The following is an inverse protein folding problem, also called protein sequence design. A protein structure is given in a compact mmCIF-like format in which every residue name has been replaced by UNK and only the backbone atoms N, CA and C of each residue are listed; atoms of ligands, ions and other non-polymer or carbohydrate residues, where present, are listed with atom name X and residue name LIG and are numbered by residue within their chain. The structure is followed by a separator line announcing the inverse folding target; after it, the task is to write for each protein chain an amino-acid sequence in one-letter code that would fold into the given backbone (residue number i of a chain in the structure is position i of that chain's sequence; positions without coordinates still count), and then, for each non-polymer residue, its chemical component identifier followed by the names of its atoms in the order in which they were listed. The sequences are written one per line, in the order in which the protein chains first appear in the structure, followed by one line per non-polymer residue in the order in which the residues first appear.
data_IF_621851846545
#
_entry.id   IF_621851846545
#
_cell.length_a   1.000
_cell.length_b   1.000
_cell.length_c   1.000
_cell.angle_alpha   90.00
_cell.angle_beta   90.00
_cell.angle_gamma   90.00
#
_symmetry.space_group_name_H-M   'P 1'
#
loop_
_entity.id
_entity.type
_entity.pdbx_description
1 polymer ?
#
# COMPACT_ATOMS: atom_id res chain seq x y z
N UNK A 1 30.35 22.82 16.39
CA UNK A 1 28.82 23.01 16.53
C UNK A 1 27.85 21.89 15.81
N UNK A 2 28.25 20.76 16.11
CA UNK A 2 27.55 19.35 15.25
C UNK A 2 26.63 18.99 16.21
N UNK A 3 25.32 18.98 16.00
CA UNK A 3 24.08 18.13 16.40
C UNK A 3 24.35 16.51 16.45
N UNK A 4 24.91 16.09 17.69
CA UNK A 4 25.10 15.04 17.28
C UNK A 4 22.88 14.37 17.56
N UNK A 5 21.99 13.99 16.43
CA UNK A 5 21.17 13.67 16.86
C UNK A 5 20.85 12.09 17.25
N UNK A 6 20.95 11.61 18.52
CA UNK A 6 21.04 10.39 19.03
C UNK A 6 19.38 9.74 18.42
N UNK A 7 19.47 8.66 18.07
CA UNK A 7 18.76 7.90 17.46
C UNK A 7 18.19 6.44 18.69
N UNK A 8 18.20 6.55 20.11
CA UNK A 8 17.88 6.25 20.96
C UNK A 8 16.82 6.18 22.05
N UNK A 9 15.89 7.01 21.51
CA UNK A 9 14.69 7.23 22.19
C UNK A 9 13.47 6.62 21.68
N UNK A 10 13.69 5.61 20.64
CA UNK A 10 12.43 4.67 20.56
C UNK A 10 12.29 3.54 21.63
N UNK A 11 11.68 4.02 22.61
CA UNK A 11 11.50 3.20 23.54
C UNK A 11 10.67 1.97 23.37
N UNK A 12 11.08 0.83 23.85
CA UNK A 12 10.59 -0.81 24.40
C UNK A 12 9.11 -1.36 23.49
N UNK A 13 9.77 -2.32 23.11
CA UNK A 13 9.05 -3.36 22.36
C UNK A 13 9.58 -3.99 21.00
N UNK A 14 8.93 -3.32 20.23
CA UNK A 14 8.69 -3.96 18.59
C UNK A 14 10.22 -3.85 18.16
N UNK A 15 11.07 -3.11 18.37
CA UNK A 15 12.10 -3.25 17.37
C UNK A 15 13.80 -3.81 17.50
N UNK A 16 13.36 -4.33 19.17
CA UNK A 16 14.74 -5.05 20.01
C UNK A 16 14.11 -6.44 19.87
N UNK A 17 13.28 -6.86 19.74
CA UNK A 17 12.71 -8.23 19.59
C UNK A 17 13.40 -9.01 18.53
N UNK A 18 13.65 -8.54 17.29
CA UNK A 18 14.25 -8.84 15.96
C UNK A 18 16.14 -9.28 15.99
N UNK A 19 16.80 -8.16 15.95
CA UNK A 19 17.97 -7.92 16.74
C UNK A 19 19.04 -9.26 17.43
N UNK A 20 17.67 -10.30 18.21
CA UNK A 20 18.30 -11.21 19.37
C UNK A 20 18.16 -12.84 18.83
N UNK A 21 18.06 -12.53 17.64
CA UNK A 21 17.76 -14.03 16.81
C UNK A 21 19.35 -14.71 16.25
N UNK A 22 20.39 -13.64 16.27
CA UNK A 22 21.49 -14.17 15.37
C UNK A 22 22.53 -12.87 16.60
N UNK A 23 22.99 -14.07 17.54
CA UNK A 23 23.44 -13.18 18.59
C UNK A 23 24.88 -13.19 18.31
N UNK A 24 25.68 -11.54 17.47
CA UNK A 24 26.61 -10.99 17.45
C UNK A 24 26.54 -9.66 17.26
N UNK A 25 26.96 -8.68 18.43
CA UNK A 25 27.05 -7.08 17.93
C UNK A 25 27.55 -7.20 17.03
N UNK A 26 27.52 -5.95 15.90
CA UNK A 26 28.06 -5.74 15.09
C UNK A 26 29.06 -4.56 15.14
N UNK A 27 30.37 -4.79 14.74
CA UNK A 27 31.66 -3.99 15.63
C UNK A 27 31.89 -2.44 15.30
N UNK A 28 31.37 -1.49 15.89
CA UNK A 28 31.61 -0.11 15.89
C UNK A 28 32.57 -0.16 15.01
N UNK A 29 32.51 0.69 13.29
CA UNK A 29 33.05 1.40 12.68
C UNK A 29 33.47 2.85 12.88
N UNK A 30 35.32 2.93 13.01
CA UNK A 30 35.58 3.93 13.23
C UNK A 30 35.99 4.95 11.52
N UNK A 31 35.76 6.05 11.18
CA UNK A 31 36.13 6.02 9.84
C UNK A 31 37.68 6.05 9.77
N UNK A 32 38.16 4.72 8.85
CA UNK A 32 39.35 5.04 8.28
C UNK A 32 39.92 5.08 6.86
N UNK A 33 40.23 6.55 6.13
CA UNK A 33 40.79 6.88 5.15
C UNK A 33 41.49 6.12 4.78
N UNK A 34 41.19 5.72 3.68
CA UNK A 34 42.13 4.89 2.77
C UNK A 34 42.04 5.31 1.12
N UNK A 35 43.56 5.82 0.65
CA UNK A 35 43.23 6.05 -0.20
C UNK A 35 44.18 4.69 -1.28
N UNK A 36 43.43 4.71 -1.92
CA UNK A 36 43.65 3.18 -3.19
C UNK A 36 43.97 4.16 -3.93
N UNK A 37 45.58 3.97 -4.39
CA UNK A 37 46.43 4.29 -5.46
C UNK A 37 46.48 2.93 -5.96
N UNK A 38 45.68 3.07 -8.07
CA UNK A 38 45.89 1.47 -8.61
C UNK A 38 47.64 1.42 -8.91
N UNK A 39 48.29 0.20 -8.83
CA UNK A 39 48.84 0.42 -9.52
C UNK A 39 48.34 -1.44 -10.34
N UNK A 40 48.51 -1.22 -12.04
CA UNK A 40 48.35 -2.51 -12.78
C UNK A 40 49.98 -3.29 -12.68
N UNK A 41 50.19 -4.71 -12.34
CA UNK A 41 50.70 -5.37 -13.05
C UNK A 41 49.96 -6.54 -13.56
N UNK A 42 50.32 -7.09 -14.82
CA UNK A 42 50.03 -8.11 -15.28
C UNK A 42 50.53 -9.60 -15.18
N UNK A 43 50.13 -10.65 -14.73
CA UNK A 43 50.63 -11.96 -14.45
C UNK A 43 49.89 -13.29 -14.45
N UNK A 44 50.35 -14.23 -15.15
CA UNK A 44 49.47 -15.04 -15.13
C UNK A 44 49.97 -15.84 -14.25
N UNK A 45 48.81 -16.65 -13.61
CA UNK A 45 49.29 -18.36 -12.90
C UNK A 45 47.99 -18.89 -12.97
N UNK A 46 47.96 -20.35 -13.98
CA UNK A 46 46.88 -21.13 -13.89
C UNK A 46 46.57 -21.50 -12.94
N UNK A 47 45.71 -21.49 -11.62
CA UNK A 47 45.34 -22.12 -10.53
C UNK A 47 43.85 -22.29 -10.57
N UNK A 48 43.18 -23.51 -10.81
CA UNK A 48 41.65 -24.01 -10.60
C UNK A 48 41.24 -23.73 -8.95
N UNK A 49 40.88 -22.49 -9.01
CA UNK A 49 40.18 -21.59 -7.46
C UNK A 49 38.42 -22.05 -7.62
N UNK A 50 38.39 -23.02 -6.70
CA UNK A 50 37.07 -23.55 -6.41
C UNK A 50 36.14 -22.24 -6.48
N UNK A 51 35.57 -22.45 -6.98
CA UNK A 51 34.04 -20.94 -6.85
C UNK A 51 33.70 -21.63 -5.56
N UNK A 52 34.27 -20.26 -4.74
CA UNK A 52 33.72 -20.27 -3.36
C UNK A 52 32.17 -19.24 -3.64
N UNK A 53 31.08 -19.92 -3.28
CA UNK A 53 29.90 -18.96 -3.25
C UNK A 53 29.81 -17.81 -2.54
N UNK A 54 30.65 -16.37 -3.24
CA UNK A 54 30.33 -15.32 -2.43
C UNK A 54 29.40 -15.12 -1.71
N UNK A 55 29.32 -14.42 -0.36
CA UNK A 55 28.24 -14.36 0.93
C UNK A 55 27.17 -13.68 0.07
N UNK A 56 26.36 -14.96 0.15
CA UNK A 56 24.88 -14.98 -0.34
C UNK A 56 23.94 -13.75 0.52
N UNK A 57 24.22 -12.19 -0.02
CA UNK A 57 23.00 -11.41 0.30
C UNK A 57 22.06 -11.67 0.41
N UNK A 58 21.45 -12.43 1.66
CA UNK A 58 19.68 -12.66 1.77
C UNK A 58 19.27 -11.23 1.69
N UNK A 59 18.30 -11.23 0.13
CA UNK A 59 17.14 -10.14 0.24
C UNK A 59 16.37 -10.09 1.30
N UNK A 60 16.34 -8.90 2.35
CA UNK A 60 15.52 -8.65 2.98
C UNK A 60 14.23 -8.88 2.25
N UNK A 61 13.64 -10.06 3.35
CA UNK A 61 12.11 -10.16 2.70
C UNK A 61 11.03 -9.35 3.55
N UNK A 62 9.71 -10.06 3.03
CA UNK A 62 8.60 -9.31 4.03
C UNK A 62 8.57 -10.32 5.13
N UNK A 63 8.52 -9.34 6.01
CA UNK A 63 8.76 -9.97 7.71
C UNK A 63 6.71 -9.60 8.13
N UNK A 64 6.14 -10.64 8.38
CA UNK A 64 4.43 -10.66 9.28
C UNK A 64 4.97 -9.72 10.57
N UNK A 65 5.41 -10.48 10.61
CA UNK A 65 5.46 -9.44 12.71
C UNK A 65 6.15 -8.56 12.44
N UNK A 66 7.19 -7.47 11.19
CA UNK A 66 7.48 -6.16 11.66
C UNK A 66 5.85 -5.39 11.35
N UNK A 67 4.96 -6.19 10.02
CA UNK A 67 3.89 -5.66 9.93
C UNK A 67 2.83 -5.61 11.10
N UNK A 68 2.72 -6.72 11.87
CA UNK A 68 1.95 -6.65 13.03
C UNK A 68 2.39 -5.88 14.00
N UNK A 69 3.77 -5.85 14.52
CA UNK A 69 4.36 -4.51 15.37
C UNK A 69 3.75 -3.17 15.26
N UNK A 70 4.10 -2.73 13.63
CA UNK A 70 3.25 -1.29 12.86
C UNK A 70 1.75 -1.34 12.95
N UNK A 71 0.72 -2.62 12.79
CA UNK A 71 -0.41 -2.42 13.12
C UNK A 71 -0.45 -2.06 14.53
N UNK A 72 -0.41 -2.93 15.54
CA UNK A 72 -0.29 -2.71 16.68
C UNK A 72 -0.26 -1.69 17.34
N UNK A 73 1.19 -1.31 16.82
CA UNK A 73 1.39 0.47 17.77
C UNK A 73 0.47 1.61 16.90
N UNK A 74 -0.32 1.54 15.37
CA UNK A 74 -0.86 2.60 15.01
C UNK A 74 -2.47 2.35 15.30
N UNK A 75 -2.68 1.49 15.84
CA UNK A 75 -4.11 1.49 16.08
C UNK A 75 -3.99 1.31 17.53
N UNK A 76 -2.84 1.08 18.71
CA UNK A 76 -2.78 1.58 20.15
C UNK A 76 -3.97 2.56 20.80
N UNK A 77 -4.06 2.22 21.62
CA UNK A 77 -4.38 2.98 22.55
C UNK A 77 -4.40 4.65 22.25
N UNK A 78 -2.64 4.42 22.84
CA UNK A 78 -2.06 6.20 22.89
C UNK A 78 -2.51 6.60 21.38
N UNK A 79 -2.37 6.25 20.04
CA UNK A 79 -2.43 6.68 19.13
C UNK A 79 -4.43 7.18 18.88
N UNK A 80 -5.01 6.95 20.09
CA UNK A 80 -6.40 7.50 20.23
C UNK A 80 -7.14 7.65 18.58
N UNK A 81 -7.16 6.33 17.57
CA UNK A 81 -7.67 6.33 16.62
C UNK A 81 -7.14 7.60 15.22
N UNK A 82 -5.78 8.10 15.78
CA UNK A 82 -4.88 8.59 14.46
C UNK A 82 -5.82 9.92 13.70
N UNK A 83 -6.93 10.59 15.29
CA UNK A 83 -6.87 12.06 14.87
C UNK A 83 -6.24 13.13 16.28
N UNK A 84 -6.39 14.21 15.60
CA UNK A 84 -6.12 15.38 16.46
C UNK A 84 -3.96 14.89 17.27
N UNK A 85 -4.27 15.12 18.16
CA UNK A 85 -2.72 14.60 18.84
C UNK A 85 -1.96 13.09 18.38
N UNK A 86 -3.27 12.11 18.24
CA UNK A 86 -2.92 10.71 17.68
C UNK A 86 -2.53 10.74 16.09
N UNK A 87 -3.00 11.95 15.70
CA UNK A 87 -2.71 11.78 13.95
C UNK A 87 -1.19 12.35 13.35
N UNK A 88 -0.33 13.37 14.47
CA UNK A 88 0.52 13.69 14.87
C UNK A 88 1.49 13.31 15.36
N UNK A 89 1.10 11.80 15.93
CA UNK A 89 2.21 10.79 16.35
C UNK A 89 2.40 9.83 15.17
N UNK A 90 1.36 9.59 14.72
CA UNK A 90 0.74 8.69 13.48
C UNK A 90 2.35 8.99 12.34
N UNK A 91 1.66 10.29 12.41
CA UNK A 91 2.73 10.96 11.12
C UNK A 91 3.62 11.20 11.29
N UNK A 92 4.35 11.19 12.58
CA UNK A 92 5.48 11.48 13.25
C UNK A 92 6.60 10.15 13.30
N UNK A 93 5.71 9.04 13.40
CA UNK A 93 6.16 7.65 13.14
C UNK A 93 6.35 7.11 11.93
N UNK A 94 5.76 7.47 10.76
CA UNK A 94 5.91 7.37 9.54
C UNK A 94 6.96 7.68 8.78
N UNK A 95 7.33 8.95 9.31
CA UNK A 95 8.65 9.55 8.94
C UNK A 95 9.88 9.36 9.37
N UNK A 96 9.36 8.94 11.18
CA UNK A 96 10.82 8.61 11.63
C UNK A 96 11.63 6.87 11.20
N UNK A 97 10.52 6.38 10.88
CA UNK A 97 10.97 5.14 9.83
C UNK A 97 11.30 5.31 8.19
N UNK A 98 10.93 6.27 8.00
CA UNK A 98 11.43 6.56 6.21
C UNK A 98 12.67 7.30 6.57
N UNK A 99 12.83 8.05 7.85
CA UNK A 99 14.39 9.00 8.16
C UNK A 99 15.48 7.26 8.75
N UNK A 100 15.16 6.73 9.30
CA UNK A 100 15.82 5.44 9.81
C UNK A 100 16.53 4.49 8.14
N UNK A 101 15.43 4.55 7.41
CA UNK A 101 15.74 3.76 6.21
C UNK A 101 16.89 4.38 5.76
N UNK A 102 16.71 5.76 6.13
CA UNK A 102 17.85 6.62 4.93
C UNK A 102 17.19 7.12 3.90
N UNK A 103 16.26 6.73 4.08
CA UNK A 103 15.37 7.49 2.75
C UNK A 103 15.19 9.01 2.73
N UNK A 104 15.24 9.71 1.39
CA UNK A 104 15.53 11.15 1.49
C UNK A 104 13.85 11.97 1.43
N UNK A 105 13.40 13.22 2.00
CA UNK A 105 12.44 13.69 2.04
C UNK A 105 11.92 14.18 0.78
N UNK A 106 10.67 13.77 0.98
CA UNK A 106 9.90 13.99 -1.03
C UNK A 106 9.58 15.31 -1.04
N UNK A 107 9.51 16.47 -0.04
CA UNK A 107 8.53 17.90 -0.32
C UNK A 107 10.08 18.78 -0.28
N UNK A 108 10.97 18.52 -0.51
CA UNK A 108 12.29 19.51 -0.77
C UNK A 108 13.25 18.86 0.44
N UNK A 109 13.21 19.88 1.36
CA UNK A 109 14.28 19.37 2.62
C UNK A 109 13.56 18.49 3.78
N UNK A 110 11.91 18.74 3.43
CA UNK A 110 10.63 17.85 4.55
C UNK A 110 10.12 17.05 4.02
N UNK A 111 9.88 15.84 4.97
CA UNK A 111 9.12 14.78 4.80
C UNK A 111 7.38 15.01 4.75
N UNK A 112 7.15 16.30 5.70
CA UNK A 112 5.70 16.65 5.53
C UNK A 112 5.64 17.53 4.35
N UNK A 113 4.19 17.21 3.95
CA UNK A 113 3.78 18.28 2.78
C UNK A 113 2.44 18.49 3.49
N UNK A 114 2.15 20.30 3.61
CA UNK A 114 1.06 20.57 4.64
C UNK A 114 0.05 20.68 4.08
N UNK A 115 -1.18 20.37 4.26
CA UNK A 115 -2.47 20.96 3.55
C UNK A 115 -3.15 21.76 4.00
N UNK A 116 -3.29 22.58 2.71
CA UNK A 116 -4.00 23.96 3.31
C UNK A 116 -5.78 23.82 2.97
N UNK A 117 -6.68 24.30 4.00
CA UNK A 117 -8.02 24.38 3.95
C UNK A 117 -8.15 25.29 4.64
N UNK A 118 -9.72 25.45 4.90
CA UNK A 118 -10.65 26.58 5.59
C UNK A 118 -10.35 26.31 7.19
N UNK A 119 -9.96 27.42 7.58
CA UNK A 119 -10.20 27.20 9.47
C UNK A 119 -11.47 26.73 9.63
N UNK A 120 -11.38 25.20 10.25
CA UNK A 120 -12.81 24.74 10.96
C UNK A 120 -13.36 25.26 12.00
N UNK A 121 -12.77 26.71 12.44
CA UNK A 121 -13.29 27.65 13.56
C UNK A 121 -14.17 28.68 12.31
N UNK A 122 -14.46 28.64 11.36
CA UNK A 122 -15.26 29.49 10.50
C UNK A 122 -14.54 30.75 10.18
N UNK A 123 -13.25 31.10 10.27
CA UNK A 123 -12.50 32.01 9.48
C UNK A 123 -12.31 31.74 8.22
N UNK A 124 -12.46 33.58 7.52
CA UNK A 124 -12.02 33.09 5.94
C UNK A 124 -10.74 32.36 6.02
N UNK A 125 -9.73 32.58 6.76
CA UNK A 125 -8.55 32.55 6.30
C UNK A 125 -7.67 30.99 5.82
N UNK A 126 -6.75 30.64 4.92
CA UNK A 126 -6.65 29.38 5.10
C UNK A 126 -5.50 28.88 6.35
N UNK A 127 -5.23 27.67 6.55
CA UNK A 127 -4.36 27.28 7.75
C UNK A 127 -4.34 25.97 7.09
N UNK A 128 -3.44 25.79 8.15
CA UNK A 128 -2.95 23.84 7.96
C UNK A 128 -3.73 22.97 8.13
N UNK A 129 -4.10 22.22 7.79
CA UNK A 129 -5.59 21.59 8.46
C UNK A 129 -4.90 19.95 8.57
N UNK A 130 -3.62 19.66 7.77
CA UNK A 130 -3.23 17.85 7.63
C UNK A 130 -1.97 18.20 7.04
N UNK A 131 -1.27 17.12 7.04
CA UNK A 131 0.06 16.96 6.47
C UNK A 131 -0.14 15.68 5.87
N UNK A 132 0.40 15.31 4.48
CA UNK A 132 1.07 14.33 4.03
C UNK A 132 2.55 14.45 4.42
N UNK A 133 2.64 12.65 4.54
CA UNK A 133 4.26 11.99 5.03
C UNK A 133 4.83 11.66 3.74
N UNK A 134 5.58 11.69 3.56
CA UNK A 134 6.57 11.31 2.17
C UNK A 134 7.89 11.38 1.93
N UNK A 135 8.64 10.07 1.32
CA UNK A 135 9.85 9.86 1.14
C UNK A 135 10.43 9.13 -0.38
N UNK A 136 11.44 9.36 -0.96
CA UNK A 136 12.03 9.29 -2.05
C UNK A 136 13.21 7.92 -2.24
N UNK A 137 12.82 6.82 -2.80
CA UNK A 137 14.01 6.32 -2.88
C UNK A 137 14.91 6.06 -4.10
N UNK A 138 16.04 6.17 -4.58
CA UNK A 138 16.28 7.11 -5.83
C UNK A 138 16.49 6.14 -6.98
N UNK A 139 16.04 5.82 -7.93
CA UNK A 139 16.41 4.73 -8.72
C UNK A 139 17.79 4.93 -9.29
N UNK A 140 18.58 4.13 -9.88
CA UNK A 140 20.52 4.30 -10.04
C UNK A 140 20.40 3.97 -11.56
N UNK A 141 19.25 4.13 -12.82
CA UNK A 141 19.32 4.22 -14.11
C UNK A 141 18.98 5.92 -14.49
N UNK A 142 20.16 6.65 -15.32
CA UNK A 142 20.33 8.08 -15.64
C UNK A 142 19.04 8.27 -16.08
N UNK A 143 18.59 7.58 -17.29
CA UNK A 143 17.23 7.97 -17.68
C UNK A 143 16.15 7.75 -17.57
N UNK A 144 15.82 6.53 -16.41
CA UNK A 144 14.94 6.10 -15.64
C UNK A 144 14.46 7.04 -14.46
N UNK A 145 15.56 7.46 -13.34
CA UNK A 145 15.49 7.73 -12.20
C UNK A 145 14.88 8.65 -11.56
N UNK A 146 14.29 10.03 -13.02
CA UNK A 146 13.27 10.82 -12.89
C UNK A 146 11.78 10.70 -13.16
N UNK A 147 11.94 9.15 -13.41
CA UNK A 147 10.00 8.44 -13.31
C UNK A 147 9.82 8.01 -12.26
N UNK A 148 8.90 7.72 -11.47
CA UNK A 148 8.44 6.99 -10.46
C UNK A 148 7.84 6.15 -10.23
N UNK A 149 7.30 5.41 -9.35
CA UNK A 149 6.35 4.43 -8.69
C UNK A 149 6.09 5.08 -7.33
N UNK A 150 5.05 5.22 -7.09
CA UNK A 150 4.12 5.77 -5.96
C UNK A 150 3.59 4.65 -5.49
N UNK A 151 4.07 4.64 -4.10
CA UNK A 151 3.15 2.82 -3.41
C UNK A 151 2.93 4.54 -1.74
N UNK A 152 1.31 4.47 -1.66
CA UNK A 152 0.68 4.74 -0.67
C UNK A 152 -0.30 3.87 0.09
N UNK A 153 -0.51 4.70 1.35
CA UNK A 153 -1.74 4.56 2.05
C UNK A 153 -1.84 5.83 3.25
N UNK A 154 -3.44 6.12 3.57
CA UNK A 154 -3.50 6.63 4.23
C UNK A 154 -3.31 6.32 5.92
N UNK A 155 -2.76 7.43 6.74
CA UNK A 155 -2.75 6.79 7.89
C UNK A 155 -3.69 7.60 9.16
N UNK A 156 -4.44 8.32 8.79
CA UNK A 156 -5.53 8.91 9.09
C UNK A 156 -6.40 8.37 9.58
N UNK A 157 -7.60 8.47 10.62
CA UNK A 157 -8.69 7.72 10.84
C UNK A 157 -9.69 8.62 12.04
N UNK A 158 -10.65 7.88 12.39
CA UNK A 158 -11.79 8.67 12.55
C UNK A 158 -11.58 9.70 14.52
N UNK A 159 -10.76 8.74 15.25
CA UNK A 159 -10.57 9.27 16.14
C UNK A 159 -10.88 8.84 17.45
N UNK A 160 -11.74 9.45 18.19
CA UNK A 160 -12.76 9.68 19.75
C UNK A 160 -13.93 9.82 18.98
N UNK A 161 -15.13 9.20 19.06
CA UNK A 161 -17.00 9.78 18.86
C UNK A 161 -17.51 8.99 19.68
N UNK A 162 -18.30 10.15 20.39
CA UNK A 162 -18.81 9.80 21.57
C UNK A 162 -18.29 8.80 22.75
N UNK A 163 -17.23 9.34 22.83
CA UNK A 163 -16.52 8.42 24.18
C UNK A 163 -15.75 7.33 23.71
N UNK A 164 -16.13 6.70 22.56
CA UNK A 164 -15.67 5.22 22.08
C UNK A 164 -14.32 5.25 21.22
N UNK A 165 -12.61 4.69 21.01
CA UNK A 165 -11.61 5.15 20.60
C UNK A 165 -12.28 4.04 19.13
N UNK A 166 -11.68 4.84 17.95
CA UNK A 166 -11.59 3.48 16.86
C UNK A 166 -10.45 3.86 16.48
N UNK A 167 -9.61 2.47 16.61
CA UNK A 167 -8.57 2.65 16.69
C UNK A 167 -8.00 2.27 14.61
N UNK A 168 -9.05 1.66 14.00
CA UNK A 168 -8.39 1.80 12.74
C UNK A 168 -7.27 1.22 12.50
N UNK A 169 -7.56 -0.31 12.72
CA UNK A 169 -6.52 -1.47 12.82
C UNK A 169 -6.47 -1.86 11.15
N UNK A 170 -6.97 -2.46 10.29
CA UNK A 170 -7.47 -2.78 9.13
C UNK A 170 -7.64 -1.28 8.54
N UNK A 171 -8.41 -0.60 8.89
CA UNK A 171 -8.45 0.69 8.23
C UNK A 171 -7.87 2.74 8.85
N UNK A 172 -6.24 2.49 8.40
CA UNK A 172 -5.63 1.64 7.33
C UNK A 172 -4.18 1.71 8.11
N UNK A 173 -3.97 1.12 9.20
CA UNK A 173 -3.24 0.95 9.75
C UNK A 173 -2.55 -0.70 9.53
N UNK A 174 -3.18 -1.52 8.52
CA UNK A 174 -2.53 -2.37 7.85
C UNK A 174 -1.97 -1.89 6.30
N UNK A 175 -2.65 -0.96 5.92
CA UNK A 175 -2.10 -0.24 4.66
C UNK A 175 -0.57 0.21 5.11
N UNK A 176 -0.82 1.18 6.38
CA UNK A 176 0.49 1.75 6.39
C UNK A 176 1.85 0.78 6.72
N UNK A 177 1.37 -0.23 7.15
CA UNK A 177 2.37 -1.18 7.69
C UNK A 177 2.86 -1.70 6.56
N UNK A 178 2.06 -2.24 5.69
CA UNK A 178 2.75 -2.86 4.14
C UNK A 178 3.44 -1.88 3.62
N UNK A 179 2.93 -0.28 3.61
CA UNK A 179 3.92 0.84 2.96
C UNK A 179 5.46 0.86 3.68
N UNK A 180 5.25 0.73 4.81
CA UNK A 180 6.77 1.04 5.64
C UNK A 180 7.75 -0.67 5.98
N UNK A 181 7.00 -1.69 5.30
CA UNK A 181 7.76 -3.03 5.27
C UNK A 181 8.14 -3.09 3.60
N UNK A 182 7.39 -2.34 2.90
CA UNK A 182 8.18 -2.66 1.57
C UNK A 182 9.12 -1.39 1.16
N UNK A 183 8.93 -0.32 2.01
CA UNK A 183 9.91 0.72 2.02
C UNK A 183 11.00 0.21 2.64
N UNK A 184 11.29 -0.35 3.87
CA UNK A 184 12.16 -1.34 3.96
C UNK A 184 13.00 -2.02 3.05
N UNK A 185 12.46 -3.10 2.63
CA UNK A 185 12.46 -3.97 1.82
C UNK A 185 12.92 -3.79 0.63
N UNK A 186 12.46 -2.70 -0.09
CA UNK A 186 13.20 -1.80 -1.29
C UNK A 186 14.57 -0.91 -0.95
N UNK A 187 14.61 -0.59 0.26
CA UNK A 187 15.93 0.04 0.92
C UNK A 187 16.92 -0.26 1.25
N UNK A 188 16.50 -1.72 1.68
CA UNK A 188 17.55 -2.70 1.96
C UNK A 188 18.23 -3.42 1.36
N UNK A 189 17.55 -3.51 0.30
CA UNK A 189 17.50 -4.25 -1.67
C UNK A 189 19.08 -3.66 -1.60
N UNK A 190 20.05 -5.26 -2.13
CA UNK A 190 21.26 -4.91 -2.76
C UNK A 190 21.19 -4.48 -4.29
N UNK A 191 19.33 -5.19 -4.86
CA UNK A 191 19.55 -4.30 -6.54
C UNK A 191 19.41 -3.46 -5.93
N UNK A 192 19.48 -2.55 -6.91
CA UNK A 192 19.12 -0.69 -7.06
C UNK A 192 17.86 -1.20 -7.88
N UNK A 193 16.47 -0.57 -8.14
CA UNK A 193 15.47 0.11 -8.81
C UNK A 193 16.06 0.90 -9.80
N UNK A 194 15.78 0.60 -11.27
CA UNK A 194 16.10 1.67 -12.28
C UNK A 194 15.23 2.61 -12.49
N UNK A 195 13.87 2.99 -12.15
CA UNK A 195 13.06 3.99 -11.35
C UNK A 195 13.08 4.40 -10.19
N UNK A 196 13.07 5.29 -9.72
CA UNK A 196 12.58 6.27 -8.01
C UNK A 196 11.55 5.34 -7.90
N UNK A 197 11.63 5.18 -6.77
CA UNK A 197 9.79 4.77 -5.87
C UNK A 197 9.95 6.20 -4.82
N UNK A 198 8.24 6.81 -4.85
CA UNK A 198 8.26 7.74 -3.63
C UNK A 198 7.51 6.69 -3.19
N UNK A 199 7.38 7.11 -1.81
CA UNK A 199 6.69 6.20 -0.53
C UNK A 199 5.91 7.42 -0.04
N UNK A 200 4.01 7.32 0.07
CA UNK A 200 3.58 8.78 0.55
C UNK A 200 2.29 8.04 1.50
N UNK A 201 2.89 8.22 2.70
CA UNK A 201 1.53 8.25 3.21
C UNK A 201 0.15 9.36 3.36
N UNK A 202 -0.87 9.30 3.07
CA UNK A 202 -1.89 9.91 2.82
C UNK A 202 -2.44 10.80 4.47
N UNK A 203 -2.82 11.74 4.33
CA UNK A 203 -3.68 12.91 5.71
C UNK A 203 -5.47 12.54 5.41
N UNK A 204 -6.13 12.93 6.30
CA UNK A 204 -7.17 13.49 5.60
C UNK A 204 -8.05 12.59 4.82
N UNK A 205 -8.27 11.06 4.70
CA UNK A 205 -8.44 10.23 3.83
C UNK A 205 -10.29 10.51 3.81
N UNK A 206 -10.32 10.12 5.26
CA UNK A 206 -11.64 9.52 6.65
C UNK A 206 -12.64 11.47 5.84
N UNK A 207 -11.95 12.48 5.60
CA UNK A 207 -12.36 13.36 4.84
C UNK A 207 -12.35 13.81 3.90
N UNK A 208 -12.77 13.10 2.88
CA UNK A 208 -13.19 13.10 1.70
C UNK A 208 -11.84 13.60 0.46
N UNK A 209 -10.76 11.79 0.88
CA UNK A 209 -9.73 12.27 0.19
C UNK A 209 -8.78 13.60 0.20
N UNK A 210 -8.56 14.43 1.20
CA UNK A 210 -7.98 16.00 0.72
C UNK A 210 -6.55 15.64 0.92
N UNK A 211 -6.11 14.77 1.54
CA UNK A 211 -4.30 14.45 1.34
C UNK A 211 -3.85 14.17 0.05
N UNK A 212 -5.10 13.07 -0.97
CA UNK A 212 -3.94 12.37 -1.94
C UNK A 212 -4.94 13.81 -3.31
N UNK A 213 -5.73 13.95 -2.60
CA UNK A 213 -6.64 15.39 -3.71
C UNK A 213 -5.24 15.95 -3.41
N UNK A 214 -4.53 17.07 -2.48
CA UNK A 214 -3.92 17.57 -2.41
C UNK A 214 -2.49 17.43 -2.74
N UNK A 215 -2.08 16.22 -2.86
CA UNK A 215 -1.03 15.77 -3.43
C UNK A 215 -0.57 15.19 -4.96
N UNK A 216 -2.30 15.00 -5.45
CA UNK A 216 -1.90 15.47 -7.12
C UNK A 216 -2.08 16.84 -7.52
N UNK A 217 -2.97 18.32 -6.61
CA UNK A 217 -2.59 19.02 -6.78
C UNK A 217 -1.23 19.75 -6.69
N UNK A 218 -0.99 19.26 -5.91
CA UNK A 218 0.89 20.09 -5.30
C UNK A 218 1.60 19.09 -5.78
N UNK A 219 1.34 18.12 -6.56
CA UNK A 219 2.91 16.81 -6.74
C UNK A 219 4.28 17.65 -6.48
N UNK A 220 5.00 16.97 -5.82
CA UNK A 220 6.41 17.36 -6.06
C UNK A 220 7.32 17.38 -7.18
N UNK A 221 6.73 16.45 -8.15
CA UNK A 221 7.43 16.13 -9.23
C UNK A 221 6.17 16.50 -10.56
N UNK A 222 6.65 16.64 -11.90
CA UNK A 222 5.29 16.49 -12.88
C UNK A 222 4.60 15.35 -12.84
N UNK A 223 3.26 14.98 -12.29
CA UNK A 223 2.74 14.76 -12.59
C UNK A 223 2.48 13.22 -13.37
N UNK A 224 2.98 13.66 -14.29
CA UNK A 224 3.30 12.89 -15.84
C UNK A 224 4.29 11.60 -15.54
N UNK A 225 5.48 11.98 -14.40
CA UNK A 225 6.34 11.72 -13.94
C UNK A 225 6.26 10.68 -13.05
N UNK A 226 5.08 10.51 -12.13
CA UNK A 226 4.52 9.13 -11.79
C UNK A 226 3.61 7.92 -12.45
N UNK A 227 4.50 7.51 -13.34
CA UNK A 227 4.59 5.66 -13.98
C UNK A 227 2.94 5.19 -13.22
N UNK A 228 3.74 5.22 -12.18
CA UNK A 228 2.24 4.36 -11.83
C UNK A 228 1.96 4.39 -10.46
N UNK A 229 0.99 4.33 -10.08
CA UNK A 229 0.48 5.16 -8.35
C UNK A 229 -0.18 3.40 -8.08
N UNK A 230 0.49 3.12 -7.18
CA UNK A 230 0.07 1.71 -5.66
C UNK A 230 -0.65 2.37 -4.65
N UNK A 231 -1.89 2.02 -4.43
CA UNK A 231 -2.77 2.44 -3.50
C UNK A 231 -2.91 1.25 -2.45
N UNK A 232 -3.05 1.57 -1.48
CA UNK A 232 -3.65 0.18 -0.30
C UNK A 232 -4.19 0.83 0.70
N UNK A 233 -5.36 -0.31 1.12
CA UNK A 233 -6.35 -0.13 1.86
C UNK A 233 -7.31 -1.02 2.19
N UNK A 234 -7.34 -1.23 3.60
CA UNK A 234 -8.28 -2.51 4.58
C UNK A 234 -7.24 -3.91 3.70
N UNK A 235 -6.19 -4.05 3.93
CA UNK A 235 -5.26 -5.72 3.69
C UNK A 235 -5.23 -6.59 4.83
N UNK A 236 -5.76 -6.48 5.95
CA UNK A 236 -5.89 -7.30 6.81
C UNK A 236 -7.41 -8.41 7.17
N UNK A 237 -8.50 -7.99 6.61
CA UNK A 237 -9.56 -8.54 6.93
C UNK A 237 -10.24 -9.31 5.05
N UNK A 238 -11.56 -9.59 4.89
CA UNK A 238 -12.14 -10.04 3.85
C UNK A 238 -13.09 -9.47 3.94
N UNK A 239 -13.19 -8.70 2.57
CA UNK A 239 -14.79 -8.58 2.29
C UNK A 239 -16.55 -9.19 3.18
N UNK A 240 -16.70 -8.42 3.79
CA UNK A 240 -17.91 -9.25 4.16
C UNK A 240 -17.73 -10.48 5.38
N UNK A 241 -15.99 -9.82 5.90
CA UNK A 241 -15.59 -11.47 6.69
C UNK A 241 -16.14 -12.71 6.19
N UNK A 242 -16.07 -12.86 4.66
CA UNK A 242 -16.24 -13.92 4.16
C UNK A 242 -15.09 -14.64 4.17
N UNK A 243 -14.88 -16.30 3.93
CA UNK A 243 -14.34 -17.46 4.32
C UNK A 243 -13.23 -17.49 3.38
N UNK A 244 -12.85 -16.46 2.73
CA UNK A 244 -11.75 -16.60 1.71
C UNK A 244 -10.45 -15.57 1.59
N UNK A 245 -9.52 -15.72 1.44
CA UNK A 245 -7.89 -14.62 1.37
C UNK A 245 -7.45 -14.80 0.27
N UNK A 246 -8.64 -13.04 -0.20
CA UNK A 246 -8.84 -12.61 -1.81
C UNK A 246 -8.25 -11.01 -1.03
N UNK A 247 -7.21 -10.49 -2.02
CA UNK A 247 -7.52 -9.10 -2.09
C UNK A 247 -7.50 -8.46 -3.66
N UNK A 248 -8.45 -7.28 -3.74
CA UNK A 248 -9.15 -6.77 -4.85
C UNK A 248 -7.76 -5.95 -5.63
N UNK A 249 -7.65 -6.48 -6.43
CA UNK A 249 -6.83 -5.37 -7.68
C UNK A 249 -7.65 -4.53 -8.76
N UNK A 250 -8.10 -3.25 -8.67
CA UNK A 250 -8.38 -1.84 -9.06
C UNK A 250 -7.48 -1.18 -10.03
N UNK A 251 -8.28 -0.69 -11.34
CA UNK A 251 -7.02 0.51 -11.79
C UNK A 251 -6.82 -0.75 -12.99
N UNK A 252 -6.15 -1.82 -13.36
CA UNK A 252 -5.71 -2.18 -14.37
C UNK A 252 -6.43 -2.70 -15.59
N UNK A 253 -7.75 -2.39 -15.39
CA UNK A 253 -8.86 -2.06 -16.71
C UNK A 253 -8.42 -1.39 -17.58
N UNK A 254 -7.78 -0.33 -17.16
CA UNK A 254 -6.86 0.86 -18.28
C UNK A 254 -5.71 0.44 -18.42
N UNK A 255 -5.01 -0.55 -18.32
CA UNK A 255 -3.49 -0.57 -18.72
C UNK A 255 -3.12 -1.58 -18.89
N UNK A 256 -2.85 -2.31 -20.36
CA UNK A 256 -2.79 -3.86 -20.74
C UNK A 256 -1.27 -4.68 -20.01
N UNK A 257 -0.85 -3.74 -20.21
CA UNK A 257 0.63 -4.28 -19.09
C UNK A 257 0.23 -4.34 -17.82
N UNK A 258 -0.14 -3.69 -17.01
CA UNK A 258 -0.81 -4.28 -15.75
C UNK A 258 -1.43 -5.42 -15.78
N UNK A 259 -2.36 -5.73 -16.71
CA UNK A 259 -3.01 -6.86 -16.62
C UNK A 259 -2.03 -8.08 -16.60
N UNK A 260 -1.05 -7.57 -17.63
CA UNK A 260 -0.49 -8.94 -17.97
C UNK A 260 1.00 -9.25 -16.61
N UNK A 261 1.35 -7.98 -15.66
CA UNK A 261 1.75 -7.88 -14.60
C UNK A 261 1.19 -8.89 -13.64
N UNK A 262 -0.17 -8.80 -13.62
CA UNK A 262 -1.18 -9.12 -12.34
C UNK A 262 -1.46 -10.43 -12.56
N UNK A 263 -1.16 -11.03 -13.81
CA UNK A 263 -1.16 -12.67 -14.21
C UNK A 263 0.33 -13.48 -14.01
N UNK A 264 1.09 -12.49 -13.85
CA UNK A 264 2.57 -13.01 -13.29
C UNK A 264 3.07 -12.68 -12.14
N UNK A 265 2.23 -12.30 -11.30
CA UNK A 265 2.97 -11.97 -9.96
C UNK A 265 1.86 -13.21 -9.08
N UNK A 266 2.63 -13.84 -7.99
CA UNK A 266 1.83 -15.07 -7.47
C UNK A 266 2.55 -14.39 -5.87
N UNK A 267 1.46 -14.66 -4.86
CA UNK A 267 1.57 -14.72 -3.82
C UNK A 267 2.14 -16.06 -3.49
N UNK A 268 3.04 -15.85 -1.91
CA UNK A 268 3.78 -16.99 -1.38
C UNK A 268 2.73 -17.84 -0.61
N UNK A 269 1.55 -17.78 -0.34
CA UNK A 269 0.60 -18.78 0.37
C UNK A 269 -0.73 -19.18 -0.26
N UNK A 270 -2.11 -18.89 0.03
CA UNK A 270 -3.03 -19.05 -0.50
C UNK A 270 -4.15 -17.90 -0.49
N UNK A 271 -3.28 -17.08 -0.61
CA UNK A 271 -4.04 -15.17 -0.68
C UNK A 271 -4.28 -15.59 -2.51
N UNK A 272 -5.32 -15.11 -2.99
CA UNK A 272 -5.82 -15.14 -4.10
C UNK A 272 -6.08 -13.50 -5.07
N UNK A 273 -5.14 -13.72 -5.56
CA UNK A 273 -5.30 -11.71 -6.78
C UNK A 273 -6.38 -12.07 -7.70
N UNK A 274 -7.59 -10.74 -6.78
CA UNK A 274 -8.92 -11.11 -8.08
C UNK A 274 -8.96 -9.65 -8.46
N UNK A 275 -9.27 -9.64 -9.73
CA UNK A 275 -9.18 -8.27 -10.69
C UNK A 275 -10.58 -7.72 -10.49
N UNK A 276 -11.25 -6.57 -9.55
CA UNK A 276 -12.08 -5.49 -9.92
C UNK A 276 -11.62 -4.59 -10.83
N UNK A 277 -12.86 -3.82 -12.04
CA UNK A 277 -12.39 -2.28 -12.37
C UNK A 277 -13.35 -1.57 -11.25
N UNK A 278 -12.37 -0.65 -11.03
CA UNK A 278 -12.45 0.68 -10.19
C UNK A 278 -13.82 1.58 -10.65
N UNK A 279 -14.53 1.18 -11.60
CA UNK A 279 -15.65 2.22 -11.88
C UNK A 279 -16.95 0.95 -11.59
N UNK A 280 -16.81 -0.82 -10.75
CA UNK A 280 -17.89 -1.18 -10.31
C UNK A 280 -18.14 -0.87 -9.18
N UNK A 281 -16.79 -0.84 -7.77
CA UNK A 281 -17.08 0.37 -6.68
C UNK A 281 -17.16 1.17 -6.43
N UNK A 282 -16.42 2.24 -7.73
CA UNK A 282 -16.82 4.06 -7.37
C UNK A 282 -15.27 4.87 -7.35
N UNK A 283 -15.49 5.60 -6.52
CA UNK A 283 -13.92 5.95 -5.69
C UNK A 283 -14.06 5.81 -4.54
N UNK A 284 -13.64 5.08 -3.72
CA UNK A 284 -13.10 4.75 -2.50
C UNK A 284 -12.36 4.38 -1.98
N UNK A 285 -11.08 5.10 -2.46
CA UNK A 285 -9.91 5.68 -1.51
C UNK A 285 -8.97 6.23 -2.06
N UNK A 286 -8.07 6.67 -1.87
CA UNK A 286 -7.01 7.56 -2.22
C UNK A 286 -5.93 7.55 -3.81
N UNK A 287 -6.79 6.29 -4.70
CA UNK A 287 -6.48 6.28 -5.84
C UNK A 287 -7.54 6.88 -7.03
N UNK A 288 -8.87 7.72 -6.51
CA UNK A 288 -9.59 8.46 -7.26
C UNK A 288 -8.74 9.52 -7.86
N UNK A 289 -7.95 10.47 -7.23
CA UNK A 289 -7.31 11.92 -7.68
C UNK A 289 -6.43 11.09 -8.72
N UNK A 290 -5.90 10.04 -8.68
CA UNK A 290 -4.73 9.67 -10.25
C UNK A 290 -5.56 9.35 -11.11
N UNK A 291 -6.48 8.29 -10.60
CA UNK A 291 -7.39 7.99 -12.02
C UNK A 291 -8.00 9.38 -12.48
N UNK A 292 -8.96 10.34 -11.94
CA UNK A 292 -9.08 11.37 -12.51
C UNK A 292 -8.24 12.18 -13.30
N UNK A 293 -7.00 11.74 -13.13
CA UNK A 293 -5.79 12.76 -13.93
C UNK A 293 -5.07 11.53 -14.88
N UNK A 294 -5.90 10.31 -15.05
CA UNK A 294 -5.41 9.45 -15.86
C UNK A 294 -3.72 9.12 -15.64
N UNK A 295 -3.68 8.45 -14.53
CA UNK A 295 -2.65 8.03 -13.84
C UNK A 295 -2.45 6.66 -13.99
N UNK A 296 -1.72 5.58 -14.45
CA UNK A 296 -2.12 4.49 -14.39
C UNK A 296 -2.36 4.09 -12.77
N UNK A 297 -2.51 3.07 -12.29
CA UNK A 297 -2.91 3.15 -10.71
C UNK A 297 -3.07 1.51 -10.92
N UNK A 298 -3.01 0.75 -9.07
CA UNK A 298 -3.34 -0.43 -8.52
C UNK A 298 -4.20 0.06 -7.35
N UNK A 299 -4.79 -0.18 -7.36
CA UNK A 299 -5.64 0.17 -5.83
C UNK A 299 -5.79 -1.23 -5.28
N UNK A 300 -5.08 -2.16 -4.08
CA UNK A 300 -5.29 -3.51 -3.54
C UNK A 300 -5.88 -3.00 -1.98
N UNK A 301 -6.88 -3.79 -2.17
CA UNK A 301 -8.29 -3.68 -1.18
C UNK A 301 -8.47 -5.07 -0.43
N UNK A 302 -8.71 -5.70 0.14
CA UNK A 302 -9.60 -6.94 0.91
C UNK A 302 -10.90 -6.62 0.75
N UNK A 303 -11.39 -5.22 0.72
CA UNK A 303 -12.95 -4.73 1.10
C UNK A 303 -13.57 -5.16 2.51
N UNK A 304 -14.82 -4.32 2.54
CA UNK A 304 -15.25 -4.15 3.91
C UNK A 304 -15.37 -4.97 4.49
N UNK A 305 -15.83 -4.77 5.77
CA UNK A 305 -16.18 -6.04 7.00
C UNK A 305 -17.13 -5.31 8.13
N UNK A 306 -17.40 -6.12 8.61
CA UNK A 306 -18.62 -5.56 9.79
C UNK A 306 -18.10 -4.90 10.62
N UNK A 307 -16.71 -4.65 11.00
CA UNK A 307 -15.99 -3.84 11.75
C UNK A 307 -15.25 -2.63 11.83
N UNK A 308 -15.33 -2.72 10.12
CA UNK A 308 -15.05 -1.09 9.48
C UNK A 308 -15.74 0.02 9.96
N UNK A 309 -14.89 1.19 10.19
CA UNK A 309 -15.43 2.68 10.89
C UNK A 309 -16.36 2.01 12.46
N UNK A 310 -15.85 1.10 12.69
CA UNK A 310 -16.55 0.93 14.42
C UNK A 310 -15.25 0.73 14.96
N UNK A 311 -15.32 0.56 16.46
CA UNK A 311 -14.35 0.86 17.54
C UNK A 311 -13.36 -1.13 17.93
N UNK A 312 -14.43 -1.97 16.82
CA UNK A 312 -14.21 -3.27 16.91
C UNK A 312 -12.94 -3.47 15.62
N UNK A 313 -12.62 -2.32 15.02
CA UNK A 313 -11.41 -2.71 13.92
C UNK A 313 -10.19 -2.54 14.47
N UNK A 314 -9.89 -3.24 15.84
CA UNK A 314 -8.99 -3.42 16.25
C UNK A 314 -7.40 -4.70 15.57
N UNK A 315 -6.39 -4.39 16.00
CA UNK A 315 -4.90 -4.74 15.73
C UNK A 315 -4.96 -6.42 15.86
N UNK A 316 -5.53 -7.21 16.59
CA UNK A 316 -5.95 -8.75 17.33
C UNK A 316 -6.98 -9.38 15.94
N UNK A 317 -7.83 -8.49 15.14
CA UNK A 317 -8.48 -8.86 13.96
C UNK A 317 -7.68 -8.48 12.54
N UNK A 318 -6.15 -8.47 12.81
CA UNK A 318 -5.66 -8.26 11.43
C UNK A 318 -5.11 -9.65 11.15
N UNK A 319 -5.16 -9.75 10.04
CA UNK A 319 -4.43 -11.57 9.32
C UNK A 319 -2.99 -11.09 8.97
N UNK A 320 -1.93 -10.41 9.92
CA UNK A 320 -0.68 -9.68 8.87
C UNK A 320 -0.25 -10.74 8.69
N UNK A 321 -0.42 -12.08 8.06
CA UNK A 321 0.16 -13.18 7.41
C UNK A 321 -0.40 -13.17 5.90
N UNK A 322 -1.84 -12.51 5.95
CA UNK A 322 -1.86 -11.88 4.56
C UNK A 322 -1.89 -10.45 4.16
N UNK A 323 -1.59 -9.50 5.05
CA UNK A 323 -0.96 -8.72 4.44
C UNK A 323 0.76 -8.27 4.39
N UNK A 324 1.28 -9.35 4.74
CA UNK A 324 2.91 -10.03 4.34
C UNK A 324 2.64 -10.22 2.82
N UNK A 325 1.39 -11.83 2.74
CA UNK A 325 1.21 -12.00 1.01
C UNK A 325 0.74 -10.75 0.45
N UNK A 326 0.11 -9.66 0.83
CA UNK A 326 -0.41 -8.63 -0.02
C UNK A 326 1.16 -7.84 -0.86
N UNK A 327 1.76 -7.47 0.77
CA UNK A 327 3.04 -6.69 0.54
C UNK A 327 3.71 -7.11 -0.64
N UNK A 328 4.02 -8.42 -0.51
CA UNK A 328 4.72 -9.50 -1.28
C UNK A 328 4.78 -9.38 -2.78
N UNK A 329 2.98 -9.30 -3.29
CA UNK A 329 2.38 -9.11 -4.26
C UNK A 329 2.66 -7.90 -4.90
N UNK A 330 2.81 -6.61 -3.95
CA UNK A 330 2.95 -5.26 -4.09
C UNK A 330 4.49 -4.94 -4.65
N UNK A 331 5.24 -5.67 -3.98
CA UNK A 331 7.09 -6.10 -4.13
C UNK A 331 7.08 -6.26 -5.44
N UNK A 332 6.83 -7.54 -5.88
CA UNK A 332 6.78 -8.41 -7.17
C UNK A 332 6.09 -7.09 -8.36
N UNK A 333 4.83 -6.38 -8.27
CA UNK A 333 4.50 -5.55 -9.53
C UNK A 333 5.48 -4.35 -9.28
N UNK A 334 5.97 -3.64 -8.14
CA UNK A 334 6.46 -2.20 -8.15
C UNK A 334 8.21 -2.80 -8.52
N UNK A 335 8.28 -4.00 -8.65
CA UNK A 335 9.68 -4.20 -9.10
C UNK A 335 9.72 -4.26 -10.95
N UNK A 336 8.58 -5.07 -11.22
CA UNK A 336 8.34 -5.28 -12.92
C UNK A 336 8.15 -3.47 -13.33
N UNK A 337 7.17 -2.68 -12.56
CA UNK A 337 7.07 -1.57 -12.92
C UNK A 337 8.73 -0.60 -12.95
N UNK A 338 9.33 -0.84 -12.01
CA UNK A 338 10.47 0.13 -11.63
C UNK A 338 11.60 -0.43 -12.72
N UNK A 339 11.48 -1.69 -13.15
CA UNK A 339 12.78 -2.18 -13.64
C UNK A 339 12.41 -2.55 -15.14
N UNK A 340 10.84 -2.61 -15.38
CA UNK A 340 10.91 -2.65 -16.99
C UNK A 340 11.24 -1.07 -18.12
N UNK A 341 11.76 -1.62 -19.40
CA UNK A 341 11.84 -0.39 -20.33
C UNK A 341 10.92 0.14 -20.26
N UNK A 342 10.03 0.15 -20.37
CA UNK A 342 8.69 0.71 -20.77
C UNK A 342 7.64 0.75 -19.58
N UNK A 343 6.83 1.88 -18.98
CA UNK A 343 6.52 1.92 -17.88
C UNK A 343 5.32 1.98 -18.67
N UNK A 344 3.67 1.30 -17.85
CA UNK A 344 2.16 1.24 -18.23
C UNK A 344 1.59 2.62 -18.45
N UNK A 345 1.05 2.27 -19.70
CA UNK A 345 0.39 3.44 -20.28
C UNK A 345 -1.07 3.50 -19.45
N UNK A 346 -1.71 4.54 -19.56
CA UNK A 346 -3.01 4.22 -20.10
C UNK A 346 -3.96 4.42 -21.03
N UNK A 347 -5.02 3.34 -20.96
CA UNK A 347 -5.71 3.31 -22.45
C UNK A 347 -7.45 3.38 -22.38
N UNK A 348 -8.08 4.39 -22.77
CA UNK A 348 -9.18 4.92 -22.64
C UNK A 348 -10.26 3.66 -23.24
N UNK A 349 -9.87 2.64 -23.57
CA UNK A 349 -10.20 1.27 -24.06
C UNK A 349 -10.47 0.35 -23.40
N UNK A 350 -11.15 0.25 -22.70
CA UNK A 350 -11.03 -1.28 -21.80
C UNK A 350 -11.86 -2.44 -22.17
N UNK A 351 -11.33 -3.60 -22.23
CA UNK A 351 -12.20 -4.58 -23.07
C UNK A 351 -11.57 -5.78 -21.80
N UNK A 352 -12.49 -5.57 -20.67
CA UNK A 352 -12.13 -6.22 -19.40
C UNK A 352 -13.20 -6.86 -19.22
N UNK A 353 -14.48 -7.20 -19.62
CA UNK A 353 -15.32 -8.31 -19.14
C UNK A 353 -15.44 -9.42 -18.20
N UNK A 354 -14.79 -9.73 -18.18
CA UNK A 354 -14.11 -11.80 -18.27
C UNK A 354 -13.52 -11.50 -16.69
N UNK A 355 -12.78 -10.66 -16.54
CA UNK A 355 -12.01 -10.96 -15.32
C UNK A 355 -12.76 -10.85 -13.56
N UNK A 356 -13.62 -9.47 -14.08
CA UNK A 356 -14.63 -9.01 -13.03
C UNK A 356 -16.07 -9.86 -12.96
N UNK A 357 -16.58 -10.35 -13.83
CA UNK A 357 -17.34 -12.11 -14.08
C UNK A 357 -17.06 -12.72 -13.50
N UNK A 358 -15.61 -13.23 -13.41
CA UNK A 358 -15.15 -14.80 -12.65
C UNK A 358 -15.36 -13.83 -11.13
N UNK A 359 -14.63 -12.83 -10.49
CA UNK A 359 -14.48 -12.77 -9.67
C UNK A 359 -16.17 -12.03 -9.10
N UNK A 360 -17.24 -11.65 -9.49
CA UNK A 360 -18.70 -11.17 -9.41
C UNK A 360 -19.01 -12.81 -8.89
N UNK A 361 -19.22 -13.74 -10.29
CA UNK A 361 -19.83 -14.85 -10.17
C UNK A 361 -19.25 -15.90 -8.46
N UNK A 362 -18.07 -15.48 -8.59
CA UNK A 362 -17.50 -15.95 -7.45
C UNK A 362 -17.90 -15.37 -5.69
N UNK A 363 -18.05 -14.08 -5.31
CA UNK A 363 -18.59 -13.62 -4.24
C UNK A 363 -19.91 -13.81 -4.14
N UNK A 364 -20.51 -13.44 -4.81
CA UNK A 364 -21.99 -13.87 -5.36
C UNK A 364 -22.56 -15.39 -5.23
N UNK A 365 -21.78 -16.53 -5.60
CA UNK A 365 -21.52 -17.65 -5.22
C UNK A 365 -21.65 -17.86 -3.62
N UNK A 366 -20.35 -17.13 -2.77
CA UNK A 366 -20.43 -17.48 -1.63
C UNK A 366 -21.19 -16.64 -0.87
N UNK A 367 -22.16 -15.29 -1.52
CA UNK A 367 -22.86 -15.44 -0.24
C UNK A 367 -24.04 -15.69 -0.46
N UNK A 368 -24.28 -16.80 -1.57
CA UNK A 368 -25.73 -17.86 -2.00
C UNK A 368 -25.45 -19.39 -1.10
N UNK A 369 -23.95 -19.37 -0.82
CA UNK A 369 -23.59 -20.88 -0.91
C UNK A 369 -24.60 -21.26 0.82
N UNK A 370 -25.08 -21.99 1.12
CA UNK A 370 -25.96 -23.04 2.06
C UNK A 370 -25.04 -23.07 2.79
N UNK A 371 -23.94 -23.54 2.67
CA UNK A 371 -22.48 -23.67 3.82
C UNK A 371 -21.50 -22.43 4.47
N UNK A 372 -21.48 -20.98 4.12
CA UNK A 372 -21.31 -20.27 4.36
C UNK A 372 -22.41 -19.44 5.40
N UNK A 373 -23.47 -19.60 4.78
CA UNK A 373 -24.15 -18.70 5.67
C UNK A 373 -24.19 -17.83 6.39
N UNK A 374 -24.56 -16.74 4.98
CA UNK A 374 -24.26 -15.49 5.55
C UNK A 374 -25.56 -14.89 5.26
N UNK A 375 -26.11 -13.50 6.09
CA UNK A 375 -26.86 -13.46 6.43
C UNK A 375 -27.51 -12.62 5.68
N UNK A 376 -28.07 -12.77 4.09
CA UNK A 376 -29.07 -12.01 3.30
C UNK A 376 -30.14 -12.13 3.89
N UNK A 377 -31.02 -10.74 3.61
CA UNK A 377 -32.39 -10.88 3.71
C UNK A 377 -32.90 -10.52 2.28
N UNK A 378 -34.42 -11.11 2.16
CA UNK A 378 -34.87 -11.62 1.31
C UNK A 378 -34.73 -10.46 -0.57
N UNK A 379 -34.60 -9.43 -0.02
CA UNK A 379 -34.25 -8.23 -1.13
C UNK A 379 -32.90 -8.44 -1.37
N UNK A 380 -31.74 -8.65 -0.71
CA UNK A 380 -30.38 -8.90 -0.65
C UNK A 380 -29.75 -9.76 -1.60
N UNK A 381 -30.43 -11.45 -0.88
CA UNK A 381 -30.61 -12.79 -2.01
C UNK A 381 -31.61 -12.61 -3.02
N UNK A 382 -32.04 -11.84 -4.01
CA UNK A 382 -32.56 -11.36 -4.91
C UNK A 382 -31.64 -10.53 -5.85
N UNK A 383 -31.46 -9.65 -5.06
CA UNK A 383 -29.91 -8.99 -5.96
C UNK A 383 -28.72 -9.84 -6.27
N UNK A 384 -28.53 -10.08 -4.74
CA UNK A 384 -27.15 -11.27 -5.23
C UNK A 384 -27.57 -12.69 -6.46
N UNK A 385 -28.48 -12.74 -6.06
CA UNK A 385 -28.72 -14.12 -7.12
C UNK A 385 -28.79 -13.68 -8.67
N UNK A 386 -29.47 -12.48 -8.77
CA UNK A 386 -29.20 -11.67 -10.42
C UNK A 386 -28.11 -11.17 -10.74
N UNK A 387 -27.12 -10.82 -9.54
CA UNK A 387 -25.91 -10.73 -10.01
C UNK A 387 -24.95 -12.45 -10.46
N UNK A 388 -25.49 -13.18 -9.96
CA UNK A 388 -24.75 -14.48 -10.07
C UNK A 388 -25.47 -15.13 -11.51
N UNK A 389 -25.96 -14.93 -11.66
CA UNK A 389 -26.74 -15.80 -12.57
C UNK A 389 -25.97 -14.52 -14.28
N UNK A 390 -26.05 -13.22 -13.70
CA UNK A 390 -25.17 -12.30 -15.03
C UNK A 390 -23.92 -12.70 -14.92
N UNK A 391 -23.53 -12.79 -13.86
CA UNK A 391 -21.82 -12.92 -13.78
C UNK A 391 -21.43 -14.30 -14.52
N UNK A 392 -22.05 -15.50 -14.37
CA UNK A 392 -22.38 -16.75 -14.88
C UNK A 392 -22.19 -16.54 -16.26
N UNK A 393 -22.61 -15.49 -17.06
CA UNK A 393 -22.43 -15.73 -18.40
C UNK A 393 -21.27 -14.92 -18.91
N UNK A 394 -20.32 -14.80 -18.43
CA UNK A 394 -19.28 -14.15 -18.70
C UNK A 394 -18.38 -13.29 -19.61
N UNK A 395 -19.62 -13.22 -20.59
CA UNK A 395 -19.88 -11.73 -21.09
C UNK A 395 -20.98 -10.82 -21.32
N UNK A 396 -21.07 -9.83 -21.17
CA UNK A 396 -21.53 -8.59 -20.80
C UNK A 396 -22.05 -7.88 -21.72
N UNK A 397 -23.26 -7.43 -21.88
CA UNK A 397 -23.53 -6.20 -22.86
C UNK A 397 -23.30 -4.95 -22.39
N UNK A 398 -23.30 -3.61 -23.03
CA UNK A 398 -23.26 -1.96 -22.07
C UNK A 398 -24.29 -2.37 -20.89
N UNK A 399 -25.53 -3.36 -21.21
CA UNK A 399 -26.56 -2.84 -20.35
C UNK A 399 -26.06 -3.28 -19.41
N UNK A 400 -25.70 -4.73 -19.07
CA UNK A 400 -25.29 -5.72 -18.46
C UNK A 400 -24.80 -5.18 -17.28
N UNK A 401 -23.23 -4.45 -18.02
CA UNK A 401 -22.38 -3.95 -17.34
C UNK A 401 -22.65 -2.43 -16.51
N UNK A 402 -23.71 -1.81 -17.17
CA UNK A 402 -24.37 -1.03 -16.44
C UNK A 402 -25.16 -1.54 -15.06
N UNK A 403 -26.32 -2.28 -15.40
CA UNK A 403 -26.77 -3.04 -14.30
C UNK A 403 -25.67 -3.71 -13.50
N UNK A 404 -24.68 -4.43 -13.96
CA UNK A 404 -23.69 -5.08 -12.99
C UNK A 404 -23.07 -3.82 -11.86
N UNK A 405 -22.85 -2.81 -12.45
CA UNK A 405 -22.09 -1.49 -11.53
C UNK A 405 -22.92 -1.44 -10.25
N UNK A 406 -24.42 -0.81 -10.92
CA UNK A 406 -25.31 -0.35 -10.09
C UNK A 406 -25.57 -1.19 -8.79
N UNK A 407 -25.80 -2.65 -9.12
CA UNK A 407 -25.90 -3.67 -8.19
C UNK A 407 -24.97 -3.49 -6.93
N UNK A 408 -23.86 -3.86 -8.09
CA UNK A 408 -22.49 -4.20 -7.13
C UNK A 408 -22.27 -2.83 -6.29
N UNK A 409 -22.12 -1.47 -6.69
CA UNK A 409 -22.43 -0.14 -5.76
C UNK A 409 -23.47 -0.84 -4.76
N UNK A 410 -24.77 -1.10 -4.88
CA UNK A 410 -25.39 -1.24 -4.43
C UNK A 410 -25.12 -2.25 -3.13
N UNK A 411 -24.92 -3.70 -3.04
CA UNK A 411 -24.14 -4.55 -2.66
C UNK A 411 -23.43 -4.16 -1.73
N UNK A 412 -22.06 -3.43 -2.42
CA UNK A 412 -21.08 -2.84 -1.48
C UNK A 412 -21.63 -2.01 0.22
N UNK A 413 -23.15 -1.07 -0.18
CA UNK A 413 -23.62 -0.23 0.73
C UNK A 413 -24.66 -0.96 1.78
N UNK A 414 -25.00 -2.30 1.33
CA UNK A 414 -26.25 -3.14 1.75
C UNK A 414 -26.01 -4.24 2.32
N UNK A 415 -25.08 -4.80 1.77
CA UNK A 415 -24.86 -6.07 2.33
C UNK A 415 -23.16 -6.34 3.23
N UNK A 416 -22.12 -5.27 2.69
CA UNK A 416 -21.17 -5.43 3.62
C UNK A 416 -21.67 -4.12 4.07
#
# INVERSE_FOLDING_TARGET
MRALFLCDDLNDGCYMAYVNVLGKRPPVCRPSVLLAAAFAACGIVDGALADQPGPTVCASRVSEAAIRCHVEYLASPELGGRRGPGEQKAAQYVRDHFACLGLRPLFGSSYYQPIQGLDPNGSRETVVIGRNVGAWLSGCDPRLKEEAILIAAHYDHLGTIDGQVYPGADDNASGVAMLLEVARVLSESPVPLRRSVLFVSFDLEEQMLLGSRWFVAHCPVPLKRIRLAVVADLLGRSLGDLPVSMVFVCGSEHSRQLRAWLRQVRPTGKLEVVRMAADMIGTRSDYGPFRDRRVPFLFFSTGEHADYHTPNDVAERVRCDQVAQISEVILQTVRLAANGDEAPQWEDASDVTLDEAETLHRITGLLLDPQVHYPLNPLQRTLVGRAERLAAQKRWTSADRTWMRRSTQLLLLSVF
#
